data_IF_421231916754
#
_entry.id   IF_421231916754
#
_cell.length_a   1.000
_cell.length_b   1.000
_cell.length_c   1.000
_cell.angle_alpha   90.00
_cell.angle_beta   90.00
_cell.angle_gamma   90.00
#
_symmetry.space_group_name_H-M   'P 1'
#
loop_
_entity.id
_entity.type
_entity.pdbx_description
1 polymer ?
#
# COMPACT_ATOMS: atom_id res chain seq x y z
N UNK A 1 -38.45 -37.21 -29.04
CA UNK A 1 -36.95 -36.65 -29.15
C UNK A 1 -37.00 -35.37 -28.86
N UNK A 2 -36.55 -34.96 -27.54
CA UNK A 2 -37.15 -33.68 -27.06
C UNK A 2 -35.60 -32.81 -27.27
N UNK A 3 -35.48 -32.25 -27.85
CA UNK A 3 -33.93 -31.28 -27.78
C UNK A 3 -33.63 -30.50 -26.65
N UNK A 4 -32.60 -30.29 -25.70
CA UNK A 4 -32.82 -29.40 -24.92
C UNK A 4 -31.25 -28.34 -25.52
N UNK A 5 -31.87 -27.21 -25.58
CA UNK A 5 -31.31 -26.22 -25.55
C UNK A 5 -30.56 -25.48 -24.28
N UNK A 6 -29.33 -26.25 -24.13
CA UNK A 6 -28.80 -25.18 -23.09
C UNK A 6 -28.35 -23.62 -23.46
N UNK A 7 -28.82 -22.77 -22.56
CA UNK A 7 -28.46 -21.40 -22.92
C UNK A 7 -26.88 -20.99 -21.76
N UNK A 8 -26.28 -20.79 -22.40
CA UNK A 8 -24.99 -20.06 -21.88
C UNK A 8 -24.87 -19.21 -21.55
N UNK A 9 -25.61 -18.61 -20.23
CA UNK A 9 -25.77 -17.48 -19.64
C UNK A 9 -24.19 -17.23 -19.44
N UNK A 10 -23.59 -15.84 -19.81
CA UNK A 10 -22.48 -15.13 -19.94
C UNK A 10 -22.44 -14.26 -18.48
N UNK A 11 -21.96 -14.92 -17.05
CA UNK A 11 -21.66 -13.95 -16.01
C UNK A 11 -20.49 -13.11 -16.24
N UNK A 12 -21.07 -11.99 -16.39
CA UNK A 12 -20.10 -10.62 -16.23
C UNK A 12 -19.63 -10.71 -14.77
N UNK A 13 -19.07 -11.15 -14.37
CA UNK A 13 -18.11 -11.22 -12.90
C UNK A 13 -17.61 -9.23 -13.01
N UNK A 14 -18.45 -8.59 -11.96
CA UNK A 14 -18.01 -7.20 -11.54
C UNK A 14 -16.96 -7.09 -11.06
N UNK A 15 -15.69 -6.80 -11.39
CA UNK A 15 -14.49 -6.90 -10.66
C UNK A 15 -14.68 -5.43 -9.84
N UNK A 16 -14.56 -5.72 -8.45
CA UNK A 16 -14.77 -4.12 -7.98
C UNK A 16 -13.35 -3.53 -7.62
N UNK A 17 -13.78 -2.11 -8.41
CA UNK A 17 -12.92 -1.01 -8.16
C UNK A 17 -12.35 -1.11 -6.76
N UNK A 18 -11.62 -1.60 -6.09
CA UNK A 18 -11.24 -1.27 -5.00
C UNK A 18 -10.04 -0.41 -5.07
N UNK A 19 -10.73 1.29 -5.23
CA UNK A 19 -9.75 2.80 -5.50
C UNK A 19 -10.57 3.54 -4.37
N UNK A 20 -10.08 4.02 -3.43
CA UNK A 20 -10.02 5.12 -2.46
C UNK A 20 -10.75 5.19 -1.03
N UNK A 21 -10.82 4.05 -0.94
CA UNK A 21 -11.52 3.88 0.21
C UNK A 21 -10.78 3.47 2.03
N UNK A 22 -10.69 4.06 2.77
CA UNK A 22 -9.85 3.68 3.94
C UNK A 22 -10.67 2.72 4.34
N UNK A 23 -9.70 1.58 4.45
CA UNK A 23 -9.87 0.45 4.98
C UNK A 23 -9.07 -0.31 6.60
N UNK A 24 -9.45 -1.13 7.12
CA UNK A 24 -9.16 -1.49 7.89
C UNK A 24 -7.64 -2.16 7.94
N UNK A 25 -6.41 -2.33 8.68
CA UNK A 25 -5.26 -3.52 8.02
C UNK A 25 -5.38 -4.07 9.46
N UNK A 26 -5.60 -5.52 9.53
CA UNK A 26 -4.42 -6.38 10.46
C UNK A 26 -3.63 -6.84 10.56
N UNK A 27 -2.29 -7.33 11.03
CA UNK A 27 -1.29 -7.91 11.31
C UNK A 27 -1.05 -9.38 9.98
N UNK A 28 -2.13 -9.97 10.41
CA UNK A 28 -2.51 -11.29 9.76
C UNK A 28 -3.12 -10.60 8.45
N UNK A 29 -3.02 -9.54 7.82
CA UNK A 29 -3.28 -9.14 6.38
C UNK A 29 -2.14 -9.27 5.82
N UNK A 30 -1.09 -8.61 6.62
CA UNK A 30 0.08 -7.80 5.94
C UNK A 30 0.64 -8.89 4.61
N UNK A 31 0.50 -10.16 5.03
CA UNK A 31 1.08 -11.24 4.03
C UNK A 31 0.50 -11.18 2.88
N UNK A 32 -0.69 -10.84 2.88
CA UNK A 32 -1.61 -10.69 1.77
C UNK A 32 -1.43 -10.07 0.63
N UNK A 33 -1.43 -9.06 1.48
CA UNK A 33 -1.03 -7.56 0.92
C UNK A 33 0.25 -7.70 0.05
N UNK A 34 1.41 -7.99 0.99
CA UNK A 34 2.95 -8.17 0.22
C UNK A 34 2.71 -9.20 -0.71
N UNK A 35 1.84 -10.19 -0.90
CA UNK A 35 1.88 -11.01 -1.66
C UNK A 35 1.66 -10.28 -3.20
N UNK A 36 0.89 -9.29 -3.19
CA UNK A 36 0.64 -8.74 -4.71
C UNK A 36 1.48 -8.40 -5.26
N UNK A 37 2.72 -8.43 -4.72
CA UNK A 37 4.23 -7.74 -5.39
C UNK A 37 4.73 -8.35 -6.17
N UNK A 38 4.27 -9.94 -6.50
CA UNK A 38 4.17 -10.83 -7.83
C UNK A 38 3.73 -10.41 -9.07
N UNK A 39 2.92 -9.46 -8.90
CA UNK A 39 2.14 -8.65 -9.99
C UNK A 39 2.66 -7.83 -10.35
N UNK A 40 2.87 -7.10 -9.32
CA UNK A 40 3.95 -5.75 -10.03
C UNK A 40 4.84 -5.41 -8.58
N UNK A 41 6.08 -5.01 -8.85
CA UNK A 41 6.67 -4.51 -7.39
C UNK A 41 5.86 -3.55 -6.43
N UNK A 42 4.99 -3.29 -5.13
CA UNK A 42 4.72 -2.70 -4.34
C UNK A 42 5.86 -1.98 -3.12
N UNK A 43 5.69 -0.49 -3.30
CA UNK A 43 5.98 0.38 -2.08
C UNK A 43 4.77 0.50 -1.45
N UNK A 44 5.42 0.53 0.27
CA UNK A 44 4.38 0.16 1.09
C UNK A 44 4.63 1.61 1.57
N UNK A 45 3.94 2.30 2.16
CA UNK A 45 4.24 3.81 3.26
C UNK A 45 3.92 3.96 4.57
N UNK A 46 4.23 3.42 5.31
CA UNK A 46 4.19 4.05 6.28
C UNK A 46 4.31 4.81 7.65
N UNK A 47 3.01 5.48 7.72
CA UNK A 47 2.44 6.89 8.03
C UNK A 47 1.86 7.23 9.19
N UNK A 48 1.75 8.28 10.00
CA UNK A 48 0.69 8.60 10.97
C UNK A 48 0.12 10.20 11.05
N UNK A 49 -0.97 10.49 11.15
CA UNK A 49 -1.27 11.92 11.32
C UNK A 49 -0.41 13.04 12.46
N UNK A 50 0.29 12.46 13.22
CA UNK A 50 1.41 12.86 14.44
C UNK A 50 3.03 12.76 13.93
N UNK A 51 2.91 12.60 12.38
CA UNK A 51 4.24 12.70 11.87
C UNK A 51 4.79 13.67 10.94
N UNK A 52 5.57 14.65 11.41
CA UNK A 52 5.57 16.32 10.37
C UNK A 52 6.18 15.73 9.35
N UNK A 53 7.24 14.58 8.69
CA UNK A 53 7.56 14.89 8.11
C UNK A 53 6.92 14.15 6.60
N UNK A 54 6.22 12.93 7.03
CA UNK A 54 5.43 12.18 6.37
C UNK A 54 4.10 12.53 5.26
N UNK A 55 3.63 13.77 5.29
CA UNK A 55 3.01 14.33 4.02
C UNK A 55 3.80 14.78 2.98
N UNK A 56 5.39 15.60 3.21
CA UNK A 56 6.00 15.48 2.53
C UNK A 56 6.63 14.51 1.85
N UNK A 57 7.08 13.53 2.84
CA UNK A 57 7.69 11.70 1.99
C UNK A 57 6.33 11.04 1.22
N UNK A 58 4.99 11.59 1.47
CA UNK A 58 3.84 10.92 0.66
C UNK A 58 4.09 11.51 -1.00
N UNK A 59 3.78 12.67 -0.96
CA UNK A 59 4.07 14.04 -1.53
C UNK A 59 5.03 12.92 -2.94
N UNK A 60 6.23 12.66 -1.98
CA UNK A 60 7.34 12.37 -3.14
C UNK A 60 7.04 11.28 -3.74
N UNK A 61 6.68 10.24 -2.58
CA UNK A 61 5.88 8.57 -3.51
C UNK A 61 4.95 8.87 -4.66
N UNK A 62 4.19 9.54 -4.02
CA UNK A 62 2.22 9.38 -5.46
C UNK A 62 3.50 10.60 -6.29
N UNK A 63 3.94 11.62 -6.26
CA UNK A 63 4.85 12.32 -7.27
C UNK A 63 5.43 10.83 -8.39
N UNK A 64 6.34 10.42 -7.90
CA UNK A 64 7.11 9.29 -8.37
C UNK A 64 6.25 8.18 -9.08
N UNK A 65 5.29 7.30 -7.97
CA UNK A 65 4.15 6.55 -8.67
C UNK A 65 3.31 6.81 -9.92
N UNK A 66 3.32 7.85 -9.89
CA UNK A 66 2.55 8.62 -11.25
C UNK A 66 3.26 8.43 -12.87
N UNK A 67 4.76 8.43 -12.35
CA UNK A 67 5.66 8.06 -13.84
C UNK A 67 5.59 6.57 -13.69
N UNK A 68 5.36 6.34 -12.87
CA UNK A 68 6.16 4.62 -12.86
C UNK A 68 4.54 3.78 -12.22
N UNK A 69 3.81 3.34 -13.19
CA UNK A 69 1.86 3.08 -13.18
C UNK A 69 2.44 1.56 -12.75
N UNK A 70 3.80 1.11 -13.09
CA UNK A 70 3.73 -0.20 -13.18
C UNK A 70 4.19 -0.47 -11.64
N UNK A 71 4.22 0.36 -11.14
CA UNK A 71 4.34 -0.03 -9.43
C UNK A 71 3.27 0.37 -8.48
N UNK A 72 2.93 -0.63 -7.51
CA UNK A 72 1.94 -0.46 -6.67
C UNK A 72 2.37 -0.04 -5.53
N UNK A 73 1.71 1.11 -4.92
CA UNK A 73 1.64 1.91 -3.47
C UNK A 73 0.73 1.65 -2.73
N UNK A 74 1.15 1.52 -1.35
CA UNK A 74 -0.14 1.22 -0.45
C UNK A 74 0.32 2.50 0.61
N UNK A 75 -0.26 3.52 0.75
CA UNK A 75 -0.51 4.04 2.14
C UNK A 75 -1.08 3.61 3.52
N UNK A 76 -0.41 3.33 4.75
CA UNK A 76 -0.22 2.07 5.77
C UNK A 76 -0.41 3.19 6.91
N UNK A 77 -1.61 4.30 7.51
CA UNK A 77 -1.61 4.93 8.44
C UNK A 77 -1.29 3.80 9.59
N UNK A 78 -0.41 4.01 11.16
CA UNK A 78 -0.64 3.66 12.21
C UNK A 78 -1.71 4.11 13.06
N UNK A 79 -2.06 5.08 13.01
CA UNK A 79 -3.36 5.68 13.26
C UNK A 79 -4.59 4.19 13.57
N UNK A 80 -5.32 4.84 14.92
CA UNK A 80 -6.36 3.45 15.16
C UNK A 80 -7.45 3.88 14.01
N UNK A 81 -7.99 2.65 13.49
CA UNK A 81 -8.96 3.00 12.45
C UNK A 81 -10.26 3.59 13.26
N UNK A 82 -10.95 2.71 13.97
CA UNK A 82 -11.82 3.16 14.56
C UNK A 82 -12.11 4.55 15.22
N UNK A 83 -11.30 5.07 16.15
CA UNK A 83 -10.62 6.01 16.26
C UNK A 83 -10.59 7.07 15.68
N UNK A 84 -9.66 7.30 14.71
CA UNK A 84 -8.75 8.19 13.90
C UNK A 84 -9.36 8.24 12.06
N UNK A 85 -10.41 7.30 11.79
CA UNK A 85 -10.39 6.88 10.04
C UNK A 85 -10.95 7.98 9.33
N UNK A 86 -11.91 8.89 9.88
CA UNK A 86 -11.88 9.81 9.23
C UNK A 86 -10.82 11.32 9.08
N UNK A 87 -10.48 11.31 10.09
CA UNK A 87 -8.96 12.21 10.63
C UNK A 87 -7.72 11.65 8.94
N UNK A 88 -7.72 10.29 9.18
CA UNK A 88 -6.92 9.93 8.49
C UNK A 88 -7.02 9.67 6.48
N UNK A 89 -8.17 10.08 6.49
CA UNK A 89 -9.41 9.44 4.95
C UNK A 89 -8.96 11.20 4.46
N UNK A 90 -9.13 12.04 5.10
CA UNK A 90 -8.92 13.57 5.19
C UNK A 90 -7.40 14.13 5.16
N UNK A 91 -6.87 13.52 5.86
CA UNK A 91 -5.42 13.58 5.55
C UNK A 91 -4.86 12.99 4.09
N UNK A 92 -5.17 11.74 3.73
CA UNK A 92 -4.81 11.14 2.18
C UNK A 92 -5.25 11.80 1.31
N UNK A 93 -6.35 12.57 1.13
CA UNK A 93 -6.98 13.37 0.39
C UNK A 93 -6.25 14.63 0.04
N UNK A 94 -5.98 15.46 1.36
CA UNK A 94 -4.77 16.36 1.41
C UNK A 94 -3.48 15.90 0.65
N UNK A 95 -3.01 14.83 0.81
CA UNK A 95 -1.62 14.35 0.63
C UNK A 95 -1.62 14.23 -1.30
N UNK A 96 -3.13 14.51 -1.81
CA UNK A 96 -3.47 13.75 -3.25
C UNK A 96 -3.10 12.59 -3.44
N UNK A 97 -3.81 11.77 -2.64
CA UNK A 97 -3.45 10.18 -3.05
C UNK A 97 -4.11 9.70 -3.95
N UNK A 98 -3.56 9.20 -5.10
CA UNK A 98 -4.41 8.77 -6.24
C UNK A 98 -5.77 7.59 -5.71
N UNK A 99 -6.99 7.96 -6.31
CA UNK A 99 -7.96 6.86 -5.38
C UNK A 99 -7.69 5.26 -5.76
N UNK A 100 -6.75 4.88 -7.14
CA UNK A 100 -6.21 3.50 -7.38
C UNK A 100 -5.05 2.96 -6.33
N UNK A 101 -4.70 4.03 -5.39
CA UNK A 101 -3.84 3.65 -4.24
C UNK A 101 -4.32 2.51 -3.44
N UNK A 102 -4.19 2.04 -2.45
CA UNK A 102 -4.69 1.18 -1.37
C UNK A 102 -4.20 1.76 -0.39
N UNK A 103 -5.39 2.34 0.78
CA UNK A 103 -5.43 3.40 1.70
C UNK A 103 -5.69 2.22 2.78
N UNK A 104 -4.95 2.20 4.04
CA UNK A 104 -5.72 1.81 5.23
C UNK A 104 -5.28 2.05 6.41
N UNK A 105 -5.48 1.70 7.85
CA UNK A 105 -5.09 2.54 8.92
C UNK A 105 -5.08 1.23 9.95
N UNK A 106 -4.64 1.20 10.71
CA UNK A 106 -4.07 0.26 11.96
C UNK A 106 -5.53 -0.28 11.98
N UNK A 107 -6.00 -1.30 12.74
CA UNK A 107 -6.63 -2.33 13.01
C UNK A 107 -6.59 -3.17 14.66
N UNK A 108 -5.26 -3.11 14.67
CA UNK A 108 -4.66 -3.71 15.55
C UNK A 108 -4.88 -3.10 17.21
N UNK A 109 -5.30 -3.86 18.01
CA UNK A 109 -4.97 -2.57 19.59
C UNK A 109 -3.80 -2.86 20.10
N UNK A 110 -2.89 -3.58 19.61
CA UNK A 110 -1.70 -3.22 19.75
C UNK A 110 -0.50 -2.88 18.75
N UNK A 111 -0.07 -1.62 18.42
CA UNK A 111 0.24 -0.93 17.25
C UNK A 111 1.38 -2.24 16.69
N UNK A 112 2.05 -2.85 17.73
CA UNK A 112 3.48 -3.57 17.81
C UNK A 112 3.35 -4.53 16.88
N UNK A 113 2.07 -5.37 16.60
CA UNK A 113 2.05 -6.25 15.85
C UNK A 113 1.84 -5.79 14.32
N UNK A 114 1.12 -4.75 13.99
CA UNK A 114 1.32 -4.11 12.70
C UNK A 114 2.29 -3.68 12.46
N UNK A 115 3.06 -2.97 13.16
CA UNK A 115 4.59 -2.99 13.00
C UNK A 115 5.40 -3.83 12.86
N UNK A 116 5.32 -5.11 13.53
CA UNK A 116 6.34 -6.26 13.15
C UNK A 116 6.13 -7.22 12.25
N UNK A 117 4.46 -6.99 11.63
CA UNK A 117 3.93 -7.42 10.58
C UNK A 117 4.22 -6.68 9.05
N UNK A 118 4.67 -5.52 9.25
CA UNK A 118 5.01 -4.87 8.05
C UNK A 118 6.69 -4.84 8.04
N UNK A 119 7.45 -4.77 9.37
CA UNK A 119 8.69 -4.77 8.93
C UNK A 119 9.02 -5.07 10.85
N UNK A 120 9.30 -6.29 11.06
CA UNK A 120 10.25 -6.57 12.22
C UNK A 120 11.54 -6.23 12.49
N UNK A 121 12.02 -5.35 11.59
CA UNK A 121 13.55 -4.41 12.07
C UNK A 121 13.45 -3.20 12.22
N UNK A 122 11.49 -2.71 12.21
CA UNK A 122 11.68 -1.61 12.05
C UNK A 122 11.13 -0.99 13.70
N UNK A 123 11.71 0.03 14.14
CA UNK A 123 11.93 0.55 15.58
C UNK A 123 10.83 1.45 15.80
N UNK A 124 9.86 1.64 15.12
CA UNK A 124 8.90 3.07 15.17
C UNK A 124 9.19 4.36 14.29
N UNK A 125 10.51 4.28 13.79
CA UNK A 125 10.48 5.47 12.85
C UNK A 125 10.00 6.42 12.13
N UNK A 126 9.44 7.15 11.92
CA UNK A 126 8.06 7.31 10.83
C UNK A 126 9.24 8.63 9.75
N UNK A 127 8.51 9.04 8.32
CA UNK A 127 8.42 8.19 7.40
C UNK A 127 9.22 6.37 7.39
N UNK A 128 8.47 5.77 7.38
CA UNK A 128 9.17 4.17 6.79
C UNK A 128 8.22 3.85 5.45
N UNK A 129 9.29 3.52 4.57
CA UNK A 129 8.89 3.29 3.01
C UNK A 129 9.61 1.52 2.75
N UNK A 130 8.94 0.73 2.77
CA UNK A 130 9.09 -0.75 2.58
C UNK A 130 8.72 -1.05 1.11
N UNK A 131 9.82 -1.82 0.21
CA UNK A 131 9.63 -1.82 -0.99
C UNK A 131 9.85 -3.47 -1.09
N UNK A 132 9.05 -4.20 -2.26
CA UNK A 132 8.57 -5.44 -2.15
C UNK A 132 8.84 -5.83 -2.87
N UNK A 133 9.87 -6.41 -4.01
CA UNK A 133 10.16 -6.91 -5.44
C UNK A 133 9.17 -7.86 -5.99
N UNK A 134 8.79 -8.10 -7.11
CA UNK A 134 8.06 -9.36 -7.73
C UNK A 134 8.97 -10.82 -7.08
N UNK A 135 9.66 -11.03 -7.12
CA UNK A 135 11.07 -12.02 -6.42
C UNK A 135 10.79 -12.30 -4.91
N UNK A 136 9.96 -11.51 -4.60
CA UNK A 136 9.97 -10.92 -2.58
C UNK A 136 11.38 -10.25 -2.30
N UNK A 137 12.40 -9.40 -2.73
CA UNK A 137 13.27 -9.42 -2.76
C UNK A 137 12.38 -7.78 -1.68
N UNK A 138 13.40 -7.45 -0.33
CA UNK A 138 12.78 -6.31 0.53
C UNK A 138 13.87 -5.18 0.48
N UNK A 139 13.64 -4.17 0.74
CA UNK A 139 14.47 -3.37 1.04
C UNK A 139 13.93 -2.51 1.48
N UNK A 140 14.20 -1.31 2.97
CA UNK A 140 13.06 -0.78 3.31
C UNK A 140 13.85 0.51 3.83
N UNK A 141 13.71 1.74 3.62
CA UNK A 141 14.04 3.25 4.08
C UNK A 141 13.57 3.82 5.03
N UNK A 142 13.57 5.02 5.93
CA UNK A 142 13.04 5.80 7.09
C UNK A 142 13.55 6.95 6.18
N UNK A 143 12.75 8.15 6.94
CA UNK A 143 12.61 9.77 6.17
C UNK A 143 12.54 9.73 5.63
N UNK A 144 12.49 11.29 4.48
CA UNK A 144 12.20 11.65 3.67
C UNK A 144 13.06 10.73 2.29
N UNK A 145 11.94 10.62 1.54
CA UNK A 145 12.82 9.71 0.03
C UNK A 145 13.46 10.59 -1.13
N UNK A 146 14.02 10.58 -1.70
CA UNK A 146 14.71 11.14 -2.50
C UNK A 146 14.42 10.22 -4.24
N UNK A 147 13.95 10.87 -4.90
CA UNK A 147 14.12 10.23 -6.22
C UNK A 147 14.74 9.72 -6.78
N UNK A 148 16.13 9.42 -6.05
CA UNK A 148 17.19 8.77 -6.73
C UNK A 148 17.26 6.92 -6.05
N UNK A 149 16.57 7.45 -5.12
CA UNK A 149 16.37 5.95 -4.04
C UNK A 149 15.29 5.44 -4.71
N UNK A 150 14.38 5.89 -4.89
CA UNK A 150 12.81 5.27 -5.62
C UNK A 150 13.55 4.59 -6.86
N UNK A 151 13.92 5.26 -7.85
CA UNK A 151 14.56 4.62 -9.25
C UNK A 151 15.61 3.59 -8.87
N UNK A 152 16.14 3.76 -7.66
CA UNK A 152 17.43 3.00 -7.53
C UNK A 152 16.61 1.38 -7.27
N UNK A 153 15.29 1.64 -6.64
CA UNK A 153 14.59 0.37 -6.55
C UNK A 153 14.68 -0.36 -7.59
N UNK A 154 13.83 0.28 -8.63
CA UNK A 154 13.25 -0.35 -9.89
C UNK A 154 14.73 -0.70 -10.61
N UNK A 155 15.29 -0.12 -10.92
CA UNK A 155 16.97 -0.41 -11.57
C UNK A 155 17.25 -2.04 -11.00
N UNK A 156 17.39 -2.03 -9.65
CA UNK A 156 17.71 -3.14 -8.89
C UNK A 156 16.89 -4.45 -9.73
N UNK A 157 15.32 -4.74 -9.54
CA UNK A 157 14.81 -5.56 -10.11
C UNK A 157 14.63 -5.41 -11.03
N UNK A 158 15.19 -4.76 -12.36
CA UNK A 158 14.95 -5.28 -13.43
C UNK A 158 16.27 -5.88 -14.29
N UNK A 159 17.46 -5.81 -13.01
CA UNK A 159 19.16 -6.62 -13.64
C UNK A 159 18.96 -7.70 -13.00
N UNK A 160 17.77 -8.59 -12.54
CA UNK A 160 17.24 -9.87 -12.58
C UNK A 160 16.18 -10.50 -13.00
#
# INVERSE_FOLDING_TARGET
>A
MKRWMVWVGAVFASLPAWGGELQPLRATDVAKLYATAHERPLAVEIWSLDCGYCRENAAHLVAWQRRHPDVQLAMIAMDAYDDNGAAVAQALAQMNVPPQVAQYASAEPMPERLRTALDAGWRGEMPRTVWIGRDSSRDARSGLLTIDVLDGWLQRGKRR
#
